data_IF_072971003265
#
_entry.id   IF_072971003265
#
_cell.length_a   1.000
_cell.length_b   1.000
_cell.length_c   1.000
_cell.angle_alpha   90.00
_cell.angle_beta   90.00
_cell.angle_gamma   90.00
#
_symmetry.space_group_name_H-M   'P 1'
#
loop_
_entity.id
_entity.type
_entity.pdbx_description
1 polymer ?
#
# COMPACT_ATOMS: atom_id res chain seq x y z
N UNK A 1 -25.25 -25.64 -3.67
CA UNK A 1 -24.41 -26.22 -2.96
C UNK A 1 -23.28 -25.66 -3.16
N UNK A 2 -22.33 -25.86 -2.49
CA UNK A 2 -21.52 -24.84 -2.79
C UNK A 2 -20.19 -26.02 -2.50
N UNK A 3 -19.46 -26.52 -3.86
CA UNK A 3 -18.74 -27.22 -4.04
C UNK A 3 -17.54 -26.77 -4.07
N UNK A 4 -16.30 -27.41 -3.60
CA UNK A 4 -14.89 -26.90 -3.39
C UNK A 4 -14.15 -26.95 -4.59
N UNK A 5 -13.60 -25.77 -5.33
CA UNK A 5 -12.97 -25.37 -6.10
C UNK A 5 -11.65 -26.92 -6.27
N UNK A 6 -11.42 -27.40 -7.19
CA UNK A 6 -10.37 -28.10 -7.79
C UNK A 6 -9.09 -27.21 -7.91
N UNK A 7 -7.99 -27.38 -7.40
CA UNK A 7 -6.84 -26.45 -7.99
C UNK A 7 -5.82 -27.40 -8.68
N UNK A 8 -5.62 -27.33 -10.51
CA UNK A 8 -4.49 -27.86 -10.82
C UNK A 8 -3.50 -26.88 -11.23
N UNK A 9 -1.98 -27.68 -11.10
CA UNK A 9 -1.14 -26.89 -11.63
C UNK A 9 -0.55 -27.13 -12.88
N UNK A 10 -0.32 -25.77 -13.67
CA UNK A 10 -0.36 -25.30 -15.10
C UNK A 10 1.29 -26.04 -16.10
N UNK A 11 1.91 -26.46 -14.82
CA UNK A 11 3.45 -26.96 -15.07
C UNK A 11 4.27 -25.77 -15.07
N UNK A 12 5.47 -26.14 -15.74
CA UNK A 12 6.39 -24.70 -15.29
C UNK A 12 6.62 -24.17 -17.04
N UNK A 13 6.44 -23.20 -17.52
CA UNK A 13 6.58 -22.01 -18.33
C UNK A 13 8.45 -22.20 -18.66
N UNK A 14 9.02 -22.50 -19.60
CA UNK A 14 10.40 -22.56 -19.43
C UNK A 14 11.19 -20.91 -20.44
N UNK A 15 10.35 -19.64 -19.78
CA UNK A 15 10.51 -18.98 -20.46
C UNK A 15 10.76 -17.48 -19.50
N UNK A 16 11.88 -16.92 -20.12
CA UNK A 16 12.08 -15.49 -18.61
C UNK A 16 11.18 -13.89 -19.01
N UNK A 17 10.11 -13.54 -17.86
CA UNK A 17 9.80 -12.37 -18.14
C UNK A 17 10.15 -11.77 -18.13
N UNK A 18 11.17 -11.19 -18.33
CA UNK A 18 12.08 -9.97 -18.42
C UNK A 18 12.42 -9.70 -19.49
N UNK A 19 12.45 -10.74 -20.72
CA UNK A 19 12.49 -10.56 -22.16
C UNK A 19 10.93 -10.36 -22.93
N UNK A 20 10.60 -9.37 -23.92
CA UNK A 20 9.56 -8.92 -24.02
C UNK A 20 8.88 -9.92 -24.66
N UNK A 21 9.67 -11.15 -25.56
CA UNK A 21 9.15 -11.86 -26.34
C UNK A 21 8.83 -13.12 -25.73
N UNK A 22 9.32 -13.53 -24.89
CA UNK A 22 9.37 -14.57 -23.86
C UNK A 22 7.79 -14.58 -22.68
N UNK A 23 8.37 -13.09 -22.41
CA UNK A 23 6.69 -12.54 -21.67
C UNK A 23 5.52 -12.55 -22.62
N UNK A 24 5.56 -12.14 -23.74
CA UNK A 24 4.57 -12.74 -25.06
C UNK A 24 4.32 -13.87 -24.99
N UNK A 25 4.97 -14.76 -25.03
CA UNK A 25 4.61 -16.52 -25.26
C UNK A 25 3.74 -17.02 -23.87
N UNK A 26 4.40 -16.25 -22.82
CA UNK A 26 3.91 -16.70 -21.57
C UNK A 26 2.38 -16.20 -21.58
N UNK A 27 2.18 -15.31 -21.82
CA UNK A 27 1.28 -14.59 -21.67
C UNK A 27 -0.14 -15.24 -22.85
N UNK A 28 0.51 -15.76 -24.13
CA UNK A 28 -0.25 -16.63 -24.99
C UNK A 28 -0.86 -17.76 -24.50
N UNK A 29 -0.06 -18.23 -24.13
CA UNK A 29 0.05 -19.83 -23.41
C UNK A 29 -1.32 -19.95 -22.26
N UNK A 30 -0.65 -18.60 -21.44
CA UNK A 30 -2.17 -18.17 -20.67
C UNK A 30 -3.77 -17.92 -21.14
N UNK A 31 -3.47 -17.12 -22.73
CA UNK A 31 -4.54 -17.30 -23.13
C UNK A 31 -5.38 -18.54 -23.64
N UNK A 32 -5.18 -19.30 -23.86
CA UNK A 32 -5.39 -20.63 -24.24
C UNK A 32 -6.26 -21.06 -22.91
N UNK A 33 -5.88 -20.78 -21.97
CA UNK A 33 -6.90 -21.18 -20.38
C UNK A 33 -8.02 -20.22 -20.27
N UNK A 34 -8.30 -19.14 -21.09
CA UNK A 34 -9.26 -18.22 -20.53
C UNK A 34 -10.48 -19.08 -20.97
N UNK A 35 -11.71 -19.19 -19.87
CA UNK A 35 -12.70 -19.30 -20.43
C UNK A 35 -13.30 -18.50 -21.39
N UNK A 36 -13.98 -19.56 -22.20
CA UNK A 36 -14.67 -18.93 -23.74
C UNK A 36 -16.33 -18.84 -23.20
N UNK A 37 -16.95 -17.63 -22.81
CA UNK A 37 -18.30 -17.88 -23.49
C UNK A 37 -18.93 -18.48 -24.98
N UNK A 38 -19.97 -19.03 -24.95
CA UNK A 38 -20.16 -20.20 -26.31
C UNK A 38 -20.42 -19.03 -27.77
N UNK A 39 -20.32 -17.62 -27.20
CA UNK A 39 -20.11 -16.65 -27.94
C UNK A 39 -18.96 -15.91 -29.12
N UNK A 40 -17.86 -17.32 -28.45
CA UNK A 40 -16.42 -16.08 -28.35
C UNK A 40 -15.87 -15.46 -27.71
N UNK A 41 -16.82 -14.97 -27.28
CA UNK A 41 -16.51 -13.57 -26.11
C UNK A 41 -15.48 -14.05 -24.79
N UNK A 42 -14.73 -13.90 -24.71
CA UNK A 42 -13.45 -14.01 -23.81
C UNK A 42 -13.94 -13.36 -22.63
N UNK A 43 -13.93 -14.39 -21.63
CA UNK A 43 -13.99 -14.13 -20.13
C UNK A 43 -13.27 -13.41 -19.18
N UNK A 44 -13.32 -12.06 -18.60
CA UNK A 44 -12.63 -11.71 -18.41
C UNK A 44 -11.98 -12.19 -16.78
N UNK A 45 -10.11 -12.45 -16.85
CA UNK A 45 -10.05 -13.20 -15.50
C UNK A 45 -8.70 -12.34 -15.42
N UNK A 46 -8.80 -12.47 -13.56
CA UNK A 46 -7.29 -11.51 -13.00
C UNK A 46 -6.07 -12.42 -13.29
N UNK A 47 -5.21 -11.61 -13.67
CA UNK A 47 -3.54 -12.45 -13.82
C UNK A 47 -3.08 -11.04 -12.77
N UNK A 48 -2.69 -11.87 -11.74
CA UNK A 48 -1.83 -11.64 -10.22
C UNK A 48 -0.59 -11.85 -10.90
N UNK A 49 0.40 -10.95 -10.10
CA UNK A 49 2.02 -11.03 -10.10
C UNK A 49 2.89 -10.21 -9.18
N UNK A 50 3.83 -10.25 -9.41
CA UNK A 50 4.62 -9.11 -8.72
C UNK A 50 4.61 -7.85 -9.89
N UNK A 51 5.15 -6.75 -9.06
CA UNK A 51 5.05 -5.69 -9.30
C UNK A 51 5.82 -5.41 -10.93
N UNK A 52 7.43 -6.35 -10.57
CA UNK A 52 7.65 -6.07 -12.14
C UNK A 52 7.22 -7.18 -13.17
N UNK A 53 6.84 -8.10 -12.82
CA UNK A 53 5.91 -9.01 -13.98
C UNK A 53 4.60 -8.73 -14.66
N UNK A 54 4.15 -7.72 -13.35
CA UNK A 54 2.99 -7.00 -14.00
C UNK A 54 3.36 -5.70 -14.99
N UNK A 55 4.03 -4.90 -14.43
CA UNK A 55 4.49 -3.75 -15.58
C UNK A 55 4.81 -4.57 -16.94
N UNK A 56 6.09 -5.35 -17.06
CA UNK A 56 6.14 -6.40 -18.12
C UNK A 56 4.91 -6.38 -19.05
N UNK A 57 4.33 -7.30 -18.01
CA UNK A 57 3.26 -7.78 -19.27
C UNK A 57 1.95 -6.88 -19.62
N UNK A 58 1.97 -5.67 -19.03
CA UNK A 58 1.13 -4.39 -19.27
C UNK A 58 1.88 -3.60 -20.52
N UNK A 59 3.48 -3.60 -20.44
CA UNK A 59 4.24 -3.10 -21.42
C UNK A 59 4.02 -3.88 -22.80
N UNK A 60 3.80 -5.67 -22.50
CA UNK A 60 3.48 -6.13 -23.63
C UNK A 60 2.46 -6.03 -23.97
N UNK A 61 1.15 -6.12 -23.30
CA UNK A 61 -0.33 -5.85 -23.93
C UNK A 61 -0.26 -4.60 -24.97
N UNK A 62 0.23 -3.38 -24.11
CA UNK A 62 0.02 -2.18 -24.58
C UNK A 62 0.81 -2.10 -26.08
N UNK A 63 1.76 -2.52 -26.44
CA UNK A 63 2.27 -2.83 -27.38
C UNK A 63 1.83 -3.77 -28.44
N UNK A 64 0.29 -4.80 -27.86
CA UNK A 64 -0.19 -4.80 -29.27
C UNK A 64 -1.45 -4.90 -29.56
N UNK A 65 -1.89 -3.15 -29.40
CA UNK A 65 -2.58 -2.49 -29.48
C UNK A 65 -3.72 -2.43 -30.39
N UNK A 66 -2.80 -2.98 -31.49
CA UNK A 66 -2.80 -2.42 -32.77
C UNK A 66 -3.40 -4.02 -33.43
N UNK A 67 -3.57 -5.31 -32.85
CA UNK A 67 -3.80 -6.35 -33.25
C UNK A 67 -5.21 -6.50 -34.02
N UNK A 68 -5.79 -7.27 -34.81
CA UNK A 68 -7.12 -7.53 -35.64
C UNK A 68 -7.86 -8.68 -34.61
N UNK A 69 -7.70 -9.35 -33.67
CA UNK A 69 -7.90 -9.93 -32.85
C UNK A 69 -8.17 -10.24 -31.41
N UNK A 70 -8.97 -10.76 -31.14
CA UNK A 70 -8.57 -10.55 -29.32
C UNK A 70 -8.26 -11.08 -28.34
N UNK A 71 -7.45 -12.73 -29.52
CA UNK A 71 -6.25 -12.85 -29.32
C UNK A 71 -4.64 -12.34 -29.55
N UNK A 72 -4.95 -11.84 -30.75
CA UNK A 72 -3.72 -11.09 -30.78
C UNK A 72 -3.48 -9.65 -29.96
N UNK A 73 -4.74 -9.20 -29.47
CA UNK A 73 -4.25 -8.17 -28.16
C UNK A 73 -4.46 -8.63 -27.00
N UNK A 74 -4.89 -9.95 -26.67
CA UNK A 74 -4.89 -10.56 -25.10
C UNK A 74 -5.70 -9.92 -24.60
N UNK A 75 -7.24 -10.25 -25.12
CA UNK A 75 -8.32 -9.27 -24.40
C UNK A 75 -8.87 -10.76 -23.81
N UNK A 76 -9.12 -10.00 -22.49
CA UNK A 76 -9.85 -10.30 -21.30
C UNK A 76 -8.58 -10.58 -20.37
N UNK A 77 -7.42 -10.02 -20.32
CA UNK A 77 -6.28 -10.64 -19.03
C UNK A 77 -6.51 -9.07 -18.73
N UNK A 78 -6.84 -8.86 -17.30
CA UNK A 78 -6.59 -7.90 -16.11
C UNK A 78 -6.02 -8.09 -15.18
N UNK A 79 -4.93 -7.28 -15.60
CA UNK A 79 -3.19 -7.47 -14.71
C UNK A 79 -3.54 -6.24 -13.27
N UNK A 80 -3.04 -7.54 -11.95
CA UNK A 80 -3.12 -6.96 -10.50
C UNK A 80 -1.31 -7.24 -10.00
N UNK A 81 -1.37 -6.07 -9.69
CA UNK A 81 -0.11 -6.71 -8.70
C UNK A 81 -0.59 -6.73 -7.29
N UNK A 82 0.27 -8.37 -7.39
CA UNK A 82 0.12 -9.53 -6.15
C UNK A 82 1.01 -8.88 -5.09
N UNK A 83 1.02 -8.02 -4.46
CA UNK A 83 2.31 -7.52 -3.54
C UNK A 83 2.47 -8.17 -2.39
N UNK A 84 2.33 -9.62 -2.19
CA UNK A 84 2.90 -10.21 -1.34
C UNK A 84 4.01 -9.32 -0.02
N UNK A 85 4.89 -9.24 -1.40
CA UNK A 85 5.92 -9.06 -0.24
C UNK A 85 6.42 -7.80 0.24
N UNK A 86 5.40 -6.32 -0.02
CA UNK A 86 5.03 -5.51 0.47
C UNK A 86 4.40 -5.63 1.59
N UNK A 87 3.10 -6.75 1.69
CA UNK A 87 2.21 -7.43 2.92
C UNK A 87 2.90 -7.75 3.69
N UNK A 88 3.87 -8.41 3.25
CA UNK A 88 5.02 -8.90 4.50
C UNK A 88 5.87 -8.53 4.99
N UNK A 89 6.84 -7.44 4.20
CA UNK A 89 7.37 -6.00 4.68
C UNK A 89 6.52 -5.44 5.96
N UNK A 90 5.48 -4.64 5.54
CA UNK A 90 4.18 -3.84 6.48
C UNK A 90 4.51 -4.77 7.72
N UNK A 91 4.20 -6.25 7.54
CA UNK A 91 3.86 -6.89 8.69
C UNK A 91 5.06 -7.44 9.34
N UNK A 92 6.11 -7.33 8.95
CA UNK A 92 7.41 -7.80 9.83
C UNK A 92 7.81 -6.23 10.42
N UNK A 93 7.25 -5.30 9.58
CA UNK A 93 7.32 -3.54 10.36
C UNK A 93 6.42 -3.62 11.59
N UNK A 94 5.20 -4.27 11.89
CA UNK A 94 4.40 -4.52 12.61
C UNK A 94 4.81 -5.17 14.11
N UNK A 95 5.45 -6.75 13.50
CA UNK A 95 6.09 -7.38 14.36
C UNK A 95 7.23 -6.63 15.38
N UNK A 96 8.11 -5.80 14.75
CA UNK A 96 9.41 -5.09 15.69
C UNK A 96 8.49 -4.63 16.07
N UNK A 97 7.50 -3.47 16.35
CA UNK A 97 6.85 -2.52 16.91
C UNK A 97 5.90 -3.11 18.37
N UNK A 98 5.25 -4.27 17.60
CA UNK A 98 4.18 -4.68 18.54
C UNK A 98 4.23 -6.13 18.87
N UNK A 99 5.62 -7.10 18.86
CA UNK A 99 5.43 -8.05 19.08
C UNK A 99 5.85 -8.15 21.09
N UNK A 100 6.72 -7.70 21.49
CA UNK A 100 7.09 -7.61 22.84
C UNK A 100 8.06 -8.53 22.85
N UNK A 101 8.44 -8.94 23.65
CA UNK A 101 9.97 -9.64 24.06
C UNK A 101 9.29 -10.71 25.09
N UNK A 102 8.31 -10.74 26.09
CA UNK A 102 7.32 -11.82 26.93
C UNK A 102 6.19 -11.29 27.06
N UNK A 103 5.55 -12.63 27.24
CA UNK A 103 4.09 -12.13 28.00
C UNK A 103 3.76 -11.80 29.20
N UNK A 104 4.61 -11.37 29.87
CA UNK A 104 4.66 -10.47 30.76
C UNK A 104 4.40 -8.69 30.35
N UNK A 105 5.02 -8.42 29.25
CA UNK A 105 4.79 -7.22 28.24
C UNK A 105 3.74 -6.81 28.17
N UNK A 106 2.42 -6.91 28.91
CA UNK A 106 1.24 -6.58 28.49
C UNK A 106 0.78 -6.13 27.53
N UNK A 107 -0.35 -6.41 26.80
CA UNK A 107 -0.95 -5.65 25.43
C UNK A 107 0.02 -5.84 24.22
N UNK A 108 1.15 -6.43 24.51
CA UNK A 108 2.17 -7.18 23.21
C UNK A 108 1.44 -7.81 22.47
N UNK A 109 1.76 -8.05 20.90
CA UNK A 109 1.45 -9.90 20.36
C UNK A 109 1.62 -10.61 21.02
N UNK A 110 2.78 -10.82 21.95
CA UNK A 110 3.62 -11.95 22.34
C UNK A 110 2.65 -12.66 23.47
N UNK A 111 2.29 -11.31 24.14
CA UNK A 111 1.44 -12.04 25.66
C UNK A 111 -0.28 -12.15 25.25
N UNK A 112 -0.45 -10.96 24.42
CA UNK A 112 -2.04 -11.86 23.49
C UNK A 112 -2.14 -12.84 23.14
N UNK A 113 -0.64 -13.58 22.23
CA UNK A 113 -0.59 -14.82 21.47
C UNK A 113 -0.73 -15.86 22.50
N UNK A 114 -0.39 -16.30 24.01
CA UNK A 114 -0.10 -16.61 25.17
C UNK A 114 -1.38 -16.70 25.54
N UNK A 115 -1.97 -15.37 25.55
CA UNK A 115 -3.53 -15.60 26.38
C UNK A 115 -4.37 -16.45 26.02
N UNK A 116 -4.40 -16.26 24.16
CA UNK A 116 -5.68 -17.11 23.66
C UNK A 116 -4.92 -18.48 23.04
N UNK A 117 -3.76 -19.04 23.45
CA UNK A 117 -3.18 -20.16 23.25
C UNK A 117 -2.96 -20.06 22.00
N UNK A 118 -2.51 -18.99 20.83
CA UNK A 118 -1.95 -19.25 19.48
C UNK A 118 -0.62 -19.83 19.28
N UNK A 119 -0.21 -20.98 19.43
CA UNK A 119 0.73 -21.89 19.15
C UNK A 119 1.01 -21.75 17.94
N UNK A 120 0.35 -21.63 16.91
CA UNK A 120 0.79 -21.45 15.17
C UNK A 120 1.29 -20.03 14.84
N UNK A 121 1.65 -19.25 15.78
CA UNK A 121 1.94 -17.77 15.49
C UNK A 121 3.43 -17.67 15.97
N UNK A 122 4.46 -16.93 15.19
CA UNK A 122 5.62 -17.00 15.02
C UNK A 122 6.14 -15.70 14.98
N UNK A 123 7.44 -15.23 15.94
CA UNK A 123 8.14 -13.78 15.55
C UNK A 123 8.58 -14.08 14.36
N UNK A 124 8.78 -14.44 13.51
CA UNK A 124 9.04 -14.37 12.31
C UNK A 124 7.84 -14.42 11.50
N UNK A 125 7.04 -13.75 10.42
CA UNK A 125 5.92 -13.19 10.08
C UNK A 125 6.19 -14.56 8.14
N UNK A 126 7.49 -14.20 8.25
CA UNK A 126 7.54 -14.97 6.79
C UNK A 126 7.59 -16.52 7.16
N UNK A 127 7.49 -17.12 8.41
CA UNK A 127 8.00 -18.67 8.42
C UNK A 127 6.50 -18.64 9.08
N UNK A 128 5.59 -18.67 8.94
CA UNK A 128 4.13 -18.69 9.39
C UNK A 128 3.34 -17.71 8.84
N UNK A 129 3.33 -17.04 7.79
CA UNK A 129 2.46 -15.71 7.77
C UNK A 129 0.91 -15.92 7.45
N UNK A 130 0.63 -16.41 7.21
CA UNK A 130 -0.91 -16.83 7.26
C UNK A 130 -1.82 -16.94 9.07
N UNK A 131 -0.98 -17.86 9.52
CA UNK A 131 -1.16 -17.69 10.78
C UNK A 131 -1.26 -16.35 11.44
N UNK A 132 0.14 -15.81 11.38
CA UNK A 132 0.50 -14.63 11.80
C UNK A 132 -0.17 -13.29 10.96
N UNK A 133 -0.65 -13.36 10.24
CA UNK A 133 -1.69 -12.33 9.68
C UNK A 133 -2.76 -12.33 10.13
N UNK A 134 -3.49 -13.69 10.32
CA UNK A 134 -4.55 -14.16 10.95
C UNK A 134 -5.23 -13.42 11.99
N UNK A 135 -3.63 -13.94 12.58
CA UNK A 135 -4.22 -13.12 14.50
C UNK A 135 -3.45 -11.91 14.47
N UNK A 136 -2.85 -10.93 13.47
CA UNK A 136 -2.61 -9.95 13.72
C UNK A 136 -4.05 -9.27 13.79
N UNK A 137 -5.23 -9.67 12.39
CA UNK A 137 -6.34 -8.72 11.79
C UNK A 137 -7.16 -9.79 13.34
N UNK A 138 -7.26 -10.39 14.36
CA UNK A 138 -7.84 -11.15 15.61
C UNK A 138 -7.90 -9.94 15.98
N UNK A 139 -6.26 -9.52 16.64
CA UNK A 139 -5.73 -8.40 17.42
C UNK A 139 -6.11 -7.26 17.33
N UNK A 140 -6.52 -6.64 15.98
CA UNK A 140 -6.88 -5.82 15.67
C UNK A 140 -8.32 -5.44 15.96
N UNK A 141 -9.04 -6.46 15.61
CA UNK A 141 -10.70 -6.12 15.77
C UNK A 141 -10.47 -6.82 16.85
N UNK A 142 -10.10 -7.17 17.71
CA UNK A 142 -10.57 -7.11 19.38
C UNK A 142 -10.31 -5.94 19.94
N UNK A 143 -9.18 -4.81 19.70
CA UNK A 143 -8.81 -3.87 19.92
C UNK A 143 -9.75 -2.54 19.38
N UNK A 144 -10.25 -2.84 18.00
CA UNK A 144 -10.97 -2.22 17.57
C UNK A 144 -12.41 -1.61 18.55
N UNK A 145 -12.99 -3.20 18.73
CA UNK A 145 -14.08 -4.01 19.29
C UNK A 145 -13.72 -3.30 20.87
N UNK A 146 -13.25 -3.50 21.59
CA UNK A 146 -12.82 -3.17 22.96
C UNK A 146 -12.72 -1.06 23.22
N UNK A 147 -11.96 -0.38 22.41
CA UNK A 147 -11.86 0.85 22.02
C UNK A 147 -14.02 1.15 21.96
N UNK A 148 -14.67 0.83 20.60
CA UNK A 148 -15.74 1.26 20.21
C UNK A 148 -16.96 1.23 21.80
N UNK A 149 -16.32 -0.53 22.66
CA UNK A 149 -16.82 -0.65 23.93
C UNK A 149 -16.79 0.23 25.43
N UNK A 150 -15.57 0.67 24.83
CA UNK A 150 -14.92 2.12 26.18
C UNK A 150 -15.81 3.35 25.96
N UNK A 151 -15.79 3.68 24.61
CA UNK A 151 -16.27 4.95 23.95
C UNK A 151 -17.58 4.95 24.14
N UNK A 152 -18.43 3.80 23.51
CA UNK A 152 -19.85 3.75 23.30
C UNK A 152 -20.47 3.39 24.69
N UNK A 153 -19.93 3.39 25.83
CA UNK A 153 -19.87 2.93 26.99
C UNK A 153 -20.63 1.50 27.55
N UNK A 154 -20.68 0.36 26.65
CA UNK A 154 -20.78 -0.94 26.81
C UNK A 154 -20.16 -1.54 27.80
N UNK A 155 -21.26 -2.09 28.82
CA UNK A 155 -20.50 -2.81 30.21
C UNK A 155 -19.92 -3.93 29.60
N UNK A 156 -20.59 -4.66 28.95
CA UNK A 156 -20.60 -6.16 27.99
C UNK A 156 -21.01 -6.11 26.95
N UNK A 157 -20.66 -7.58 26.34
CA UNK A 157 -20.62 -8.01 25.03
C UNK A 157 -22.32 -7.43 24.68
N UNK A 158 -23.31 -8.22 25.55
CA UNK A 158 -24.78 -8.13 25.27
C UNK A 158 -25.15 -6.90 25.36
N UNK A 159 -24.79 -5.79 26.10
CA UNK A 159 -25.64 -4.43 26.38
C UNK A 159 -25.68 -3.31 25.11
N UNK A 160 -26.33 -2.89 25.47
CA UNK A 160 -26.40 -1.45 25.01
C UNK A 160 -25.65 -0.18 25.22
N UNK A 161 -24.90 0.34 23.91
CA UNK A 161 -24.57 1.86 23.97
C UNK A 161 -25.26 2.99 24.96
N UNK A 162 -24.23 3.52 26.01
CA UNK A 162 -24.87 4.11 26.75
C UNK A 162 -24.71 6.00 26.51
N UNK A 163 -23.17 5.86 25.73
CA UNK A 163 -23.05 7.65 25.57
C UNK A 163 -23.97 7.89 24.17
N UNK A 164 -23.85 6.47 23.34
CA UNK A 164 -24.73 7.02 22.10
C UNK A 164 -25.40 5.78 21.70
N UNK A 165 -26.35 6.06 22.44
CA UNK A 165 -28.47 4.93 22.33
C UNK A 165 -28.65 4.81 20.80
N UNK A 166 -28.71 3.65 20.23
CA UNK A 166 -29.39 3.14 18.85
C UNK A 166 -30.38 4.10 19.04
N UNK A 167 -30.91 4.19 17.25
CA UNK A 167 -32.08 4.80 17.10
C UNK A 167 -33.39 3.85 17.17
N UNK A 168 -34.57 4.33 18.26
CA UNK A 168 -35.74 3.52 18.39
C UNK A 168 -36.04 2.73 17.04
N UNK A 169 -36.07 4.08 15.88
CA UNK A 169 -36.34 3.32 14.31
C UNK A 169 -35.73 3.13 13.51
N UNK A 170 -34.13 2.33 14.02
CA UNK A 170 -33.17 2.24 12.99
C UNK A 170 -33.75 1.17 12.04
N UNK A 171 -34.95 0.27 12.03
CA UNK A 171 -35.23 -0.62 11.28
C UNK A 171 -36.49 -0.06 9.72
N UNK A 172 -36.77 1.39 10.25
CA UNK A 172 -37.65 1.92 9.89
C UNK A 172 -37.15 2.99 9.03
N UNK A 173 -35.63 3.47 8.88
CA UNK A 173 -34.89 4.19 8.61
C UNK A 173 -34.52 3.75 7.26
N UNK A 174 -34.01 4.95 6.40
CA UNK A 174 -33.27 4.28 4.96
C UNK A 174 -31.93 3.97 5.46
N UNK A 175 -31.51 3.33 4.24
CA UNK A 175 -30.27 2.79 4.47
C UNK A 175 -29.05 3.96 4.31
N UNK A 176 -29.21 5.24 4.04
CA UNK A 176 -28.67 6.63 4.02
C UNK A 176 -28.52 7.25 5.50
N UNK A 177 -29.51 7.18 6.09
CA UNK A 177 -29.77 7.42 7.45
C UNK A 177 -28.77 6.63 8.33
N UNK A 178 -28.54 4.98 8.81
CA UNK A 178 -27.84 4.14 9.00
C UNK A 178 -26.67 4.58 8.74
N UNK A 179 -26.42 4.56 7.90
CA UNK A 179 -24.89 4.73 7.35
C UNK A 179 -24.04 6.39 7.73
N UNK A 180 -25.41 7.27 7.95
CA UNK A 180 -24.75 8.26 8.17
C UNK A 180 -25.02 8.07 10.00
N UNK A 181 -25.28 7.43 10.77
CA UNK A 181 -25.44 7.64 12.17
C UNK A 181 -24.27 6.81 12.49
N UNK A 182 -23.66 5.32 11.59
CA UNK A 182 -22.77 4.42 11.78
C UNK A 182 -21.92 5.61 11.55
N UNK A 183 -21.59 6.49 10.57
CA UNK A 183 -20.23 7.31 10.44
C UNK A 183 -20.18 8.16 11.68
N UNK A 184 -21.44 8.56 11.90
CA UNK A 184 -20.87 9.62 13.36
C UNK A 184 -20.47 9.09 14.26
N UNK A 185 -20.80 7.75 14.69
CA UNK A 185 -20.64 6.75 15.92
C UNK A 185 -18.62 6.55 15.50
N UNK A 186 -18.48 6.25 14.24
CA UNK A 186 -17.32 5.57 13.68
C UNK A 186 -16.08 7.14 14.16
N UNK A 187 -16.53 7.80 13.85
CA UNK A 187 -16.21 9.13 13.68
C UNK A 187 -14.95 9.60 15.23
N UNK A 188 -16.18 9.18 16.09
CA UNK A 188 -15.83 9.05 17.76
C UNK A 188 -14.90 8.65 17.81
N UNK A 189 -15.04 7.17 17.32
CA UNK A 189 -13.73 6.67 17.83
C UNK A 189 -12.43 6.82 17.36
N UNK A 190 -12.35 7.31 16.09
CA UNK A 190 -11.24 7.14 14.86
C UNK A 190 -10.55 8.71 15.55
N UNK A 191 -11.68 9.67 16.27
CA UNK A 191 -10.84 10.86 16.76
C UNK A 191 -10.32 10.94 17.72
N UNK A 192 -10.53 9.63 18.64
CA UNK A 192 -9.99 9.61 19.87
C UNK A 192 -8.49 8.58 20.15
N UNK A 193 -9.22 7.81 19.14
CA UNK A 193 -7.48 6.56 19.11
C UNK A 193 -6.84 6.77 18.33
N UNK A 194 -7.12 6.73 16.83
CA UNK A 194 -6.42 7.17 15.82
C UNK A 194 -5.63 8.61 15.62
N UNK A 195 -6.45 9.98 16.20
CA UNK A 195 -5.86 11.03 15.80
C UNK A 195 -5.87 11.77 17.25
N UNK A 196 -4.45 11.42 17.30
CA UNK A 196 -3.90 12.05 18.10
C UNK A 196 -3.60 13.50 17.90
N UNK A 197 -3.90 14.27 18.33
CA UNK A 197 -4.09 15.90 17.74
C UNK A 197 -2.11 16.10 17.93
N UNK A 198 -1.26 15.82 18.77
CA UNK A 198 -0.08 16.18 18.36
C UNK A 198 0.48 15.36 17.05
N UNK A 199 0.11 14.33 16.77
CA UNK A 199 0.70 12.97 15.87
C UNK A 199 0.04 13.48 13.84
N UNK A 200 -1.44 14.05 14.16
CA UNK A 200 -2.42 14.76 13.06
C UNK A 200 -1.43 16.13 12.88
N UNK A 201 -1.38 17.07 13.56
CA UNK A 201 -0.37 17.56 13.28
C UNK A 201 1.20 17.97 13.40
N UNK A 202 1.78 17.19 13.62
CA UNK A 202 2.97 16.46 13.14
C UNK A 202 2.94 16.45 11.77
N UNK A 203 1.99 15.15 11.20
CA UNK A 203 1.74 14.78 9.98
C UNK A 203 1.41 16.27 8.72
N UNK A 204 0.24 17.19 9.47
CA UNK A 204 0.06 18.52 8.78
C UNK A 204 1.11 19.40 8.51
N UNK A 205 2.19 19.43 9.40
CA UNK A 205 3.75 19.94 9.53
C UNK A 205 4.04 19.48 8.39
N UNK A 206 4.12 18.60 8.54
CA UNK A 206 5.56 17.86 7.15
C UNK A 206 5.01 17.44 6.11
N UNK A 207 3.62 17.79 5.72
CA UNK A 207 2.79 17.96 4.50
C UNK A 207 2.80 19.11 4.10
N UNK A 208 2.86 20.46 5.17
CA UNK A 208 3.02 21.74 5.01
C UNK A 208 4.46 22.06 4.64
N UNK A 209 5.36 21.39 4.90
CA UNK A 209 7.03 21.89 4.62
C UNK A 209 7.11 21.14 3.56
N UNK A 210 6.46 20.17 3.04
CA UNK A 210 6.86 18.89 1.69
C UNK A 210 6.35 19.97 0.68
N UNK A 211 4.80 20.44 0.93
CA UNK A 211 4.35 21.37 -0.57
C UNK A 211 5.12 22.71 -0.03
N UNK A 212 5.86 23.48 0.57
CA UNK A 212 6.51 24.72 0.72
C UNK A 212 8.00 24.41 0.19
N UNK A 213 8.46 22.96 0.08
CA UNK A 213 9.72 22.58 -0.57
C UNK A 213 9.58 22.41 -1.75
N UNK A 214 8.05 21.77 -2.36
CA UNK A 214 8.21 21.64 -3.25
C UNK A 214 7.97 23.27 -4.50
N UNK A 215 7.19 24.12 -3.73
CA UNK A 215 6.66 25.41 -3.93
C UNK A 215 7.89 26.00 -4.35
N UNK A 216 8.72 25.68 -3.52
CA UNK A 216 9.91 27.03 -3.92
C UNK A 216 11.51 25.81 -4.77
N UNK A 217 11.32 24.66 -4.70
CA UNK A 217 11.15 24.39 -6.14
C UNK A 217 11.12 24.64 -7.49
N UNK A 218 9.32 24.81 -7.49
CA UNK A 218 8.66 25.11 -8.74
C UNK A 218 9.46 27.20 -8.98
N UNK A 219 9.44 28.07 -8.05
CA UNK A 219 9.81 28.74 -8.45
C UNK A 219 11.38 28.88 -8.32
N UNK A 220 12.00 28.14 -8.41
CA UNK A 220 13.60 28.48 -9.05
C UNK A 220 13.77 28.85 -10.30
N UNK A 221 14.48 29.52 -10.77
CA UNK A 221 14.97 30.28 -11.75
C UNK A 221 15.29 29.26 -12.83
N UNK A 222 14.75 29.30 -14.17
CA UNK A 222 14.91 28.15 -15.14
C UNK A 222 15.29 28.99 -15.90
N UNK A 223 16.42 28.88 -16.83
CA UNK A 223 16.47 28.53 -18.53
C UNK A 223 15.49 28.57 -19.36
N UNK A 224 15.39 29.25 -20.91
CA UNK A 224 14.63 29.25 -21.40
C UNK A 224 13.96 27.73 -22.00
N UNK A 225 14.84 26.28 -21.86
CA UNK A 225 14.48 24.97 -22.17
C UNK A 225 13.91 24.53 -20.94
N UNK A 226 13.89 25.00 -20.14
CA UNK A 226 13.14 24.28 -18.52
C UNK A 226 14.32 23.69 -17.48
N UNK A 227 15.58 24.10 -17.84
CA UNK A 227 16.58 23.57 -17.17
C UNK A 227 17.10 24.14 -15.90
N UNK A 228 17.92 23.97 -15.01
CA UNK A 228 17.92 24.50 -13.58
C UNK A 228 19.73 25.24 -13.84
N UNK A 229 19.89 26.46 -14.08
CA UNK A 229 21.06 26.93 -14.11
C UNK A 229 22.18 26.85 -13.02
N UNK A 230 23.54 26.88 -12.90
CA UNK A 230 24.11 26.83 -11.60
C UNK A 230 23.80 28.15 -11.21
N UNK A 231 24.08 28.16 -9.83
CA UNK A 231 23.92 29.05 -8.87
C UNK A 231 25.60 30.18 -8.73
N UNK A 232 26.24 29.43 -9.46
CA UNK A 232 27.45 30.37 -9.59
C UNK A 232 27.76 31.47 -10.32
N UNK A 233 28.00 32.93 -10.17
CA UNK A 233 27.67 34.09 -10.98
C UNK A 233 28.88 33.84 -12.33
N UNK A 234 28.29 33.86 -13.32
CA UNK A 234 29.07 33.29 -14.60
C UNK A 234 29.42 32.32 -14.74
N UNK A 235 28.74 31.09 -14.11
CA UNK A 235 28.66 30.08 -15.02
C UNK A 235 27.38 29.78 -16.03
N UNK A 236 27.97 29.25 -17.06
CA UNK A 236 26.84 29.09 -17.98
C UNK A 236 26.56 27.48 -18.04
N UNK A 237 26.78 26.28 -16.85
CA UNK A 237 26.28 25.08 -16.80
C UNK A 237 24.71 24.65 -16.61
N UNK A 238 24.07 24.01 -16.64
CA UNK A 238 22.66 23.67 -16.64
C UNK A 238 21.95 22.83 -16.33
N UNK A 239 21.09 22.00 -15.84
CA UNK A 239 21.17 21.03 -15.52
C UNK A 239 19.69 19.98 -15.52
N UNK A 240 19.23 19.35 -15.92
CA UNK A 240 17.64 18.74 -16.09
C UNK A 240 17.32 18.56 -14.85
N UNK A 241 18.05 18.51 -13.52
CA UNK A 241 16.83 18.12 -12.24
C UNK A 241 17.93 19.55 -11.39
N UNK A 242 16.95 19.53 -9.90
CA UNK A 242 18.34 20.04 -9.12
C UNK A 242 17.89 19.12 -8.10
N UNK A 243 19.24 18.28 -8.43
CA UNK A 243 19.53 17.14 -8.30
C UNK A 243 21.36 17.13 -7.62
N UNK A 244 21.63 15.77 -7.36
CA UNK A 244 23.05 16.14 -6.53
C UNK A 244 24.28 16.37 -7.90
N UNK A 245 24.03 15.97 -9.20
CA UNK A 245 24.88 16.49 -10.22
C UNK A 245 25.11 18.32 -10.11
N UNK A 246 24.05 18.41 -9.90
CA UNK A 246 24.20 20.00 -10.11
C UNK A 246 24.93 20.63 -8.80
N UNK A 247 24.37 19.89 -7.54
CA UNK A 247 25.77 20.42 -6.49
C UNK A 247 26.65 19.80 -6.28
N UNK A 248 27.02 18.52 -6.93
CA UNK A 248 28.55 18.65 -6.97
C UNK A 248 29.88 19.77 -8.03
N UNK A 249 28.41 19.84 -9.05
CA UNK A 249 29.51 20.76 -9.76
C UNK A 249 28.97 22.25 -8.96
N UNK A 250 28.62 22.84 -8.58
CA UNK A 250 28.00 23.76 -7.72
C UNK A 250 29.36 23.79 -6.49
N UNK A 251 29.98 22.75 -5.97
CA UNK A 251 31.03 22.88 -5.02
C UNK A 251 32.22 22.36 -5.60
N UNK A 252 32.13 22.45 -6.94
CA UNK A 252 33.39 22.33 -7.38
C UNK A 252 34.05 24.02 -8.05
N UNK A 253 33.25 25.28 -8.10
CA UNK A 253 33.68 26.23 -8.15
C UNK A 253 34.60 26.87 -7.17
N UNK A 254 35.51 27.99 -7.01
CA UNK A 254 36.17 28.88 -6.11
C UNK A 254 35.86 30.09 -6.01
N UNK A 255 35.51 30.63 -4.67
CA UNK A 255 35.04 29.90 -3.64
C UNK A 255 33.83 28.87 -3.30
N UNK A 256 33.85 28.12 -3.47
CA UNK A 256 32.49 27.34 -3.38
C UNK A 256 31.12 27.74 -2.55
N UNK A 257 30.63 27.43 -3.61
CA UNK A 257 28.90 27.93 -2.84
C UNK A 257 28.72 26.74 -1.34
N UNK A 258 28.49 27.47 -0.53
CA UNK A 258 27.66 27.19 0.76
C UNK A 258 26.58 26.61 0.82
N UNK A 259 26.30 25.46 -0.01
CA UNK A 259 24.97 24.90 -0.15
C UNK A 259 24.97 24.53 1.07
N UNK A 260 23.16 25.04 1.77
CA UNK A 260 22.81 24.98 3.08
C UNK A 260 22.22 23.40 3.03
N UNK A 261 23.00 22.66 3.76
CA UNK A 261 22.33 20.74 3.88
C UNK A 261 20.91 20.55 4.47
N UNK A 262 19.57 21.24 3.99
CA UNK A 262 18.69 21.18 4.70
C UNK A 262 17.78 20.16 4.02
N UNK A 263 18.55 19.41 3.06
CA UNK A 263 17.27 18.78 2.63
C UNK A 263 18.81 17.24 2.82
N UNK A 264 18.25 16.31 4.13
CA UNK A 264 19.35 15.37 3.98
C UNK A 264 18.08 14.13 3.72
N UNK A 265 18.24 14.04 1.88
CA UNK A 265 17.59 11.87 1.47
C UNK A 265 18.71 11.37 2.23
N UNK A 266 19.76 11.40 2.99
CA UNK A 266 20.32 10.21 4.12
C UNK A 266 19.26 10.06 5.16
N UNK A 267 17.88 9.12 4.89
CA UNK A 267 17.54 8.72 5.77
C UNK A 267 16.42 7.54 5.29
N UNK A 268 17.02 6.68 4.19
CA UNK A 268 15.86 5.60 3.70
C UNK A 268 17.01 4.37 3.55
N UNK A 269 18.32 3.89 4.53
CA UNK A 269 18.83 2.80 4.64
C UNK A 269 19.38 2.74 5.90
N UNK A 270 18.33 2.18 7.04
CA UNK A 270 18.82 1.50 8.33
C UNK A 270 17.56 1.11 8.99
#
# INVERSE_FOLDING_TARGET
MCEKSTKVPLGIIFKNESVNEDMLAILRQFYTHLPTSGENEVDRQLFAGDQLTVERAVNVVASLSNGYTPEDILEGMNFQIGDWHAAVKIFTYLQKIFYGKSDGDTCSLYSDRTLIDRRNVKAQPQSAYRADRDFLVLVVEARVIAADMTELGFTDKSSQPLKCPLPDDLQRQSKFANLQYLNKVSSLIVEKFVFDVNSVNGLLEQILRAQETEDALSLQPRTADGRFPCRFPGCSFSFKYDGTSRRKHEASHNPPLLVSNDTSCDEIAS
#
